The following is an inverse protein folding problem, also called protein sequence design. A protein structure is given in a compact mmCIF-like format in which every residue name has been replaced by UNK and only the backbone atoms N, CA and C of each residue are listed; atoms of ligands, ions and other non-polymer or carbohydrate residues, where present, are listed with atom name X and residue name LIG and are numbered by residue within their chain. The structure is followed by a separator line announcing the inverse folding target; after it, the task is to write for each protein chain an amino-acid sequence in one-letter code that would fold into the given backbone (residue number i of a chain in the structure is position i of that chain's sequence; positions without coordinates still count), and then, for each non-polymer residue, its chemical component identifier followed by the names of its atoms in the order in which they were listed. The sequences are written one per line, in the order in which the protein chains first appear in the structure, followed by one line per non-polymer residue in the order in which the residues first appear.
data_IF_991866676060
#
_entry.id   IF_991866676060
#
_cell.length_a   1.000
_cell.length_b   1.000
_cell.length_c   1.000
_cell.angle_alpha   90.00
_cell.angle_beta   90.00
_cell.angle_gamma   90.00
#
_symmetry.space_group_name_H-M   'P 1'
#
loop_
_entity.id
_entity.type
_entity.pdbx_description
1 polymer ?
#
# COMPACT_ATOMS: atom_id res chain seq x y z
N UNK A 1 9.54 15.49 -11.67
CA UNK A 1 9.28 14.81 -10.15
C UNK A 1 8.95 13.93 -9.51
N UNK A 2 9.22 13.96 -8.47
CA UNK A 2 9.62 12.59 -7.71
C UNK A 2 7.99 12.03 -7.10
N UNK A 3 8.37 10.68 -7.51
CA UNK A 3 6.68 10.19 -7.70
C UNK A 3 6.34 9.59 -6.00
N UNK A 4 5.36 9.57 -5.44
CA UNK A 4 5.17 9.94 -4.14
C UNK A 4 4.34 8.38 -4.05
N UNK A 5 4.50 8.01 -2.17
CA UNK A 5 3.96 6.58 -1.96
C UNK A 5 3.45 6.85 -0.32
N UNK A 6 2.46 6.54 -0.37
CA UNK A 6 1.50 6.37 1.03
C UNK A 6 2.37 4.53 1.63
N UNK A 7 2.31 4.62 2.84
CA UNK A 7 2.53 3.60 3.24
C UNK A 7 1.86 3.33 4.64
N UNK A 8 0.95 2.30 4.56
CA UNK A 8 0.09 2.12 6.05
C UNK A 8 0.35 0.53 6.56
N UNK A 9 0.79 1.26 7.84
CA UNK A 9 0.94 -0.12 9.04
C UNK A 9 1.03 0.09 9.97
N UNK A 10 0.54 -0.62 10.67
CA UNK A 10 0.52 -0.34 12.35
C UNK A 10 2.24 -0.83 12.67
N UNK A 11 2.54 -1.14 12.23
CA UNK A 11 4.24 -2.24 12.89
C UNK A 11 5.30 -0.84 11.68
N UNK A 12 6.04 -0.52 13.52
CA UNK A 12 6.72 0.52 13.08
C UNK A 12 7.81 -0.17 11.97
N UNK A 13 8.27 -1.03 12.74
CA UNK A 13 9.25 -1.95 11.84
C UNK A 13 8.83 -2.17 9.83
N UNK A 14 8.14 -2.74 10.01
CA UNK A 14 7.53 -2.72 8.58
C UNK A 14 7.22 -1.31 7.65
N UNK A 15 6.95 -0.54 8.38
CA UNK A 15 6.36 0.44 7.86
C UNK A 15 8.47 0.95 7.03
N UNK A 16 9.20 1.04 8.21
CA UNK A 16 10.53 1.15 8.27
C UNK A 16 11.34 0.33 6.93
N UNK A 17 10.99 -0.58 6.70
CA UNK A 17 11.72 -1.72 5.42
C UNK A 17 10.84 -1.03 4.50
N UNK A 18 9.35 -0.99 4.05
CA UNK A 18 8.65 -0.12 2.92
C UNK A 18 9.63 1.35 2.50
N UNK A 19 9.24 1.86 3.42
CA UNK A 19 10.13 3.22 3.73
C UNK A 19 11.46 3.28 2.89
N UNK A 20 12.31 2.14 3.55
CA UNK A 20 13.57 2.51 2.98
C UNK A 20 13.91 1.68 1.62
N UNK A 21 13.01 0.66 1.11
CA UNK A 21 12.76 0.56 -0.18
C UNK A 21 12.45 1.62 -1.20
N UNK A 22 11.42 2.44 -0.80
CA UNK A 22 10.63 3.00 -1.43
C UNK A 22 12.14 4.18 -1.91
N UNK A 23 12.40 4.86 -0.73
CA UNK A 23 13.53 5.78 -0.80
C UNK A 23 14.53 5.32 -1.83
N UNK A 24 15.25 3.54 -1.54
CA UNK A 24 16.02 3.45 -2.90
C UNK A 24 15.95 3.76 -4.13
N UNK A 25 14.45 3.54 -4.27
CA UNK A 25 13.66 3.89 -5.74
C UNK A 25 13.50 5.48 -6.07
N UNK A 26 13.62 6.07 -5.44
CA UNK A 26 13.37 7.91 -5.53
C UNK A 26 12.13 7.77 -4.92
N UNK A 27 11.49 7.32 -4.51
CA UNK A 27 9.78 7.55 -4.20
C UNK A 27 10.24 8.64 -3.00
N UNK A 28 9.16 9.77 -2.63
CA UNK A 28 9.04 10.32 -1.81
C UNK A 28 7.81 9.41 -0.68
N UNK A 29 8.17 9.24 0.26
CA UNK A 29 7.01 8.37 1.39
C UNK A 29 6.39 9.18 2.15
N UNK A 30 5.04 9.17 2.74
CA UNK A 30 3.93 9.52 3.49
C UNK A 30 3.99 8.25 4.35
N UNK A 31 3.74 8.63 5.51
CA UNK A 31 3.54 7.04 6.62
C UNK A 31 1.84 7.37 7.15
N UNK A 32 1.26 6.74 7.49
CA UNK A 32 0.31 6.89 8.02
C UNK A 32 0.23 5.30 9.24
N UNK A 33 -0.05 5.05 10.34
CA UNK A 33 0.16 4.13 11.35
C UNK A 33 -1.15 3.56 11.66
N UNK A 34 -2.07 3.61 11.00
CA UNK A 34 -3.18 3.03 11.15
C UNK A 34 -4.68 3.74 9.90
N UNK A 35 -5.27 2.68 9.37
CA UNK A 35 -6.21 2.83 8.18
C UNK A 35 -6.94 4.47 8.55
N UNK A 36 -7.63 4.66 9.45
CA UNK A 36 -7.76 5.92 9.95
C UNK A 36 -6.91 7.06 9.17
N UNK A 37 -5.81 7.30 9.26
CA UNK A 37 -4.54 7.79 9.51
C UNK A 37 -4.72 8.41 7.91
N UNK A 38 -4.54 6.93 6.67
CA UNK A 38 -4.59 6.68 5.38
C UNK A 38 -5.64 7.53 5.07
N UNK A 39 -6.58 7.35 5.33
CA UNK A 39 -7.71 7.40 4.99
C UNK A 39 -8.09 8.76 5.02
N UNK A 40 -7.68 10.18 6.10
CA UNK A 40 -7.66 11.14 5.98
C UNK A 40 -6.88 11.85 5.25
N UNK A 41 -5.61 11.15 5.19
CA UNK A 41 -4.44 11.38 3.88
C UNK A 41 -4.99 11.52 2.46
N UNK A 42 -5.93 10.01 2.50
CA UNK A 42 -6.18 10.03 1.17
C UNK A 42 -7.47 11.35 0.81
N UNK A 43 -7.84 12.04 1.89
CA UNK A 43 -8.80 12.72 1.53
C UNK A 43 -8.46 14.27 0.98
N UNK A 44 -7.04 14.47 1.48
CA UNK A 44 -6.48 15.54 1.67
C UNK A 44 -5.93 15.86 0.09
N UNK A 45 -4.65 14.48 0.30
CA UNK A 45 -3.76 14.37 -1.01
C UNK A 45 -4.15 13.08 -1.91
N UNK A 46 -3.88 13.24 -2.88
CA UNK A 46 -4.38 12.57 -4.33
C UNK A 46 -2.98 12.43 -5.22
N UNK A 47 -2.26 12.80 -5.16
CA UNK A 47 -1.10 13.21 -5.63
C UNK A 47 0.06 11.29 -5.85
N UNK A 48 -1.25 10.58 -5.08
CA UNK A 48 0.13 9.26 -4.87
C UNK A 48 0.42 8.39 -6.40
N UNK A 49 1.14 7.93 -6.40
CA UNK A 49 1.77 7.16 -7.03
C UNK A 49 1.24 5.63 -7.06
N UNK A 50 1.97 4.99 -6.06
CA UNK A 50 1.62 3.84 -4.90
C UNK A 50 0.94 3.93 -3.57
N UNK A 51 0.38 3.05 -3.32
CA UNK A 51 -0.19 2.75 -2.10
C UNK A 51 0.17 1.60 -1.61
N UNK A 52 0.70 1.51 -0.32
CA UNK A 52 1.28 0.09 0.34
C UNK A 52 0.15 0.13 1.65
N UNK A 53 -0.61 -0.64 2.16
CA UNK A 53 -1.21 -1.60 3.01
C UNK A 53 -0.98 -2.31 3.62
N UNK A 54 -0.85 -2.54 4.89
CA UNK A 54 -1.53 -3.51 5.61
C UNK A 54 -2.56 -3.77 6.04
N UNK A 55 -2.93 -5.15 6.07
CA UNK A 55 -4.50 -5.47 6.55
C UNK A 55 -4.81 -5.38 7.57
N UNK A 56 -3.95 -5.54 8.59
CA UNK A 56 -4.08 -6.05 10.14
C UNK A 56 -4.10 -4.45 10.82
N UNK A 57 -4.86 -3.22 10.61
CA UNK A 57 -4.44 -2.19 10.90
C UNK A 57 -5.64 -2.01 11.65
N UNK A 58 -5.23 -0.63 13.65
CA UNK A 58 -6.44 -0.43 14.43
C UNK A 58 -7.64 0.36 13.62
N UNK A 59 -8.62 0.53 13.96
CA UNK A 59 -9.50 1.79 13.30
C UNK A 59 -10.35 1.37 12.08
N UNK A 60 -9.16 1.31 11.14
CA UNK A 60 -9.41 0.97 9.82
C UNK A 60 -8.70 0.14 9.39
N UNK A 61 -9.26 -1.41 9.35
CA UNK A 61 -8.16 -2.33 8.33
C UNK A 61 -7.51 -2.40 6.72
N UNK A 62 -6.82 -2.66 6.17
CA UNK A 62 -6.08 -2.55 4.33
C UNK A 62 -7.50 -2.70 3.75
N UNK A 63 -8.75 -3.47 3.80
CA UNK A 63 -9.76 -3.60 2.96
C UNK A 63 -10.58 -2.04 3.36
N UNK A 64 -10.88 -1.71 4.40
CA UNK A 64 -11.77 -0.45 4.74
C UNK A 64 -10.86 0.48 3.64
N UNK A 65 -9.55 0.74 3.82
CA UNK A 65 -8.74 1.76 2.61
C UNK A 65 -8.89 1.71 1.72
N UNK A 66 -8.59 0.06 1.10
CA UNK A 66 -8.61 -0.07 0.06
C UNK A 66 -10.19 -0.08 -0.83
N UNK A 67 -11.24 -0.01 -0.02
CA UNK A 67 -12.40 0.30 -0.51
C UNK A 67 -12.98 1.94 -0.95
N UNK A 68 -12.05 2.85 0.09
CA UNK A 68 -12.17 3.86 0.00
C UNK A 68 -11.25 4.12 -1.35
N UNK A 69 -10.40 3.96 -1.61
CA UNK A 69 -9.51 4.41 -2.61
C UNK A 69 -10.38 3.85 -4.28
N UNK A 70 -11.18 2.59 -3.81
CA UNK A 70 -11.52 2.36 -5.72
C UNK A 70 -13.43 2.66 -5.58
N UNK A 71 -13.94 3.22 -4.66
CA UNK A 71 -15.09 4.34 -4.68
C UNK A 71 -14.57 5.82 -4.95
N UNK A 72 -13.22 6.19 -4.50
CA UNK A 72 -12.98 7.74 -5.03
C UNK A 72 -12.84 7.35 -6.85
N UNK A 73 -13.43 8.39 -7.49
CA UNK A 73 -13.57 8.79 -8.74
C UNK A 73 -11.60 9.46 -8.96
N UNK A 74 -11.03 9.77 -8.07
CA UNK A 74 -9.68 10.35 -8.11
C UNK A 74 -8.59 9.56 -8.13
N UNK A 75 -8.71 8.51 -7.07
CA UNK A 75 -7.96 7.25 -6.97
C UNK A 75 -8.28 6.01 -7.11
N UNK A 76 -9.21 5.73 -7.68
CA UNK A 76 -9.84 4.20 -8.14
C UNK A 76 -8.79 3.43 -9.03
N UNK A 77 -8.15 4.07 -9.57
CA UNK A 77 -6.94 3.59 -10.47
C UNK A 77 -5.55 3.64 -10.01
N UNK A 78 -5.56 4.04 -8.37
CA UNK A 78 -4.35 4.09 -8.13
C UNK A 78 -3.75 2.41 -7.85
N UNK A 79 -2.34 2.34 -8.22
CA UNK A 79 -1.61 0.99 -7.67
C UNK A 79 -1.72 1.12 -6.34
N UNK A 80 -2.28 -0.39 -5.90
CA UNK A 80 -2.25 -1.13 -4.55
C UNK A 80 -1.26 -2.00 -4.00
N UNK A 81 -1.09 -1.99 -2.70
CA UNK A 81 -0.24 -3.15 -2.52
C UNK A 81 -0.51 -3.48 -1.35
N UNK A 82 -1.05 -4.95 -1.62
CA UNK A 82 -1.47 -5.16 0.07
C UNK A 82 -0.39 -6.04 0.86
N UNK A 83 -0.10 -5.82 1.74
CA UNK A 83 1.20 -6.02 2.67
C UNK A 83 0.73 -7.22 4.11
N UNK A 84 0.92 -8.00 3.50
CA UNK A 84 0.02 -9.54 5.09
C UNK A 84 1.33 -10.45 5.08
N UNK A 85 0.78 -10.64 6.99
CA UNK A 85 1.93 -11.55 6.92
C UNK A 85 0.57 -13.24 7.18
N UNK A 86 -0.17 -12.90 6.77
CA UNK A 86 -0.90 -13.98 6.33
C UNK A 86 -0.06 -14.96 5.17
N UNK A 87 -0.39 -16.22 5.11
CA UNK A 87 -0.08 -17.33 3.98
C UNK A 87 -1.05 -17.24 3.40
N UNK A 88 -2.22 -17.30 3.43
CA UNK A 88 -3.19 -17.83 2.67
C UNK A 88 -4.05 -16.36 2.15
N UNK A 89 -4.10 -16.89 0.64
CA UNK A 89 -5.44 -16.00 0.60
C UNK A 89 -6.66 -15.91 0.59
N UNK A 90 -7.09 -16.67 1.48
CA UNK A 90 -8.58 -17.09 1.83
C UNK A 90 -8.80 -15.82 2.90
N UNK A 91 -8.26 -15.21 3.02
CA UNK A 91 -8.23 -13.80 4.25
C UNK A 91 -8.72 -12.64 3.70
N UNK A 92 -8.39 -13.09 2.45
CA UNK A 92 -8.72 -11.91 1.19
C UNK A 92 -9.84 -12.12 0.77
N UNK A 93 -10.93 -12.98 0.89
CA UNK A 93 -12.01 -13.08 0.19
C UNK A 93 -13.24 -11.93 0.69
N UNK A 94 -13.71 -11.42 -0.75
CA UNK A 94 -14.88 -10.53 -0.43
C UNK A 94 -13.91 -9.16 -1.18
N UNK A 95 -12.37 -9.09 -1.02
CA UNK A 95 -11.69 -7.85 -1.55
C UNK A 95 -11.94 -8.33 -3.00
N UNK A 96 -12.50 -7.38 -4.28
CA UNK A 96 -12.66 -7.32 -5.23
C UNK A 96 -11.43 -7.04 -5.64
N UNK A 97 -10.69 -7.75 -6.51
CA UNK A 97 -9.02 -7.74 -6.92
C UNK A 97 -8.85 -7.30 -8.02
N UNK A 98 -8.35 -6.37 -9.02
CA UNK A 98 -8.27 -5.94 -10.30
C UNK A 98 -6.79 -5.58 -10.39
N UNK A 99 -6.45 -5.16 -11.45
CA UNK A 99 -4.91 -5.73 -12.14
C UNK A 99 -4.29 -4.45 -11.48
N UNK A 100 -4.68 -3.43 -10.77
CA UNK A 100 -4.09 -2.46 -10.16
C UNK A 100 -4.14 -3.00 -8.44
N UNK A 101 -3.73 -4.08 -7.89
CA UNK A 101 -3.94 -4.75 -6.67
C UNK A 101 -3.39 -5.55 -6.66
N UNK A 102 -1.85 -5.76 -5.77
CA UNK A 102 -1.12 -7.01 -5.94
C UNK A 102 -1.14 -7.34 -4.63
N UNK A 103 -0.27 -8.25 -3.92
CA UNK A 103 -0.14 -8.71 -2.79
C UNK A 103 1.20 -9.30 -3.17
N UNK A 104 1.58 -9.09 -1.45
CA UNK A 104 3.07 -9.05 -0.97
C UNK A 104 3.34 -9.43 0.31
N UNK A 105 3.81 -11.02 0.50
CA UNK A 105 3.96 -11.09 1.71
C UNK A 105 4.92 -10.77 2.95
N UNK A 106 4.49 -9.87 3.77
CA UNK A 106 5.77 -8.84 5.13
C UNK A 106 7.07 -10.03 4.80
N UNK A 107 6.93 -11.41 4.99
CA UNK A 107 8.21 -12.42 5.11
C UNK A 107 9.24 -12.67 3.38
N UNK A 108 8.54 -11.66 2.74
CA UNK A 108 9.25 -11.84 1.77
C UNK A 108 10.61 -11.50 0.77
N UNK A 109 10.91 -10.74 2.06
CA UNK A 109 12.00 -9.69 1.65
C UNK A 109 12.11 -9.26 1.12
N UNK A 110 13.30 -8.12 1.45
CA UNK A 110 13.48 -6.63 0.61
C UNK A 110 13.57 -6.59 -1.38
N UNK A 111 14.22 -7.66 -1.37
CA UNK A 111 14.03 -7.85 -2.89
C UNK A 111 12.41 -8.36 -3.96
N UNK A 112 11.85 -8.94 -3.20
CA UNK A 112 10.73 -9.15 -3.85
C UNK A 112 9.80 -7.48 -3.45
N UNK A 113 9.97 -6.97 -2.06
CA UNK A 113 9.14 -5.81 -1.90
C UNK A 113 9.51 -4.62 -3.05
N UNK A 114 11.02 -4.91 -3.19
CA UNK A 114 11.34 -3.38 -4.30
C UNK A 114 11.00 -4.08 -6.27
N UNK A 115 10.67 -5.65 -6.21
CA UNK A 115 10.23 -5.84 -7.41
C UNK A 115 8.70 -6.01 -7.64
N UNK A 116 7.73 -5.41 -6.54
CA UNK A 116 6.51 -5.47 -6.11
C UNK A 116 6.10 -3.78 -6.56
N UNK A 117 7.50 -2.72 -5.83
CA UNK A 117 7.04 -1.09 -6.02
C UNK A 117 7.46 -1.40 -7.81
N UNK A 118 8.35 -1.59 -8.29
CA UNK A 118 8.53 -1.41 -9.54
C UNK A 118 8.06 -1.92 -10.16
N UNK A 119 7.19 -3.17 -10.36
CA UNK A 119 5.82 -3.21 -10.89
C UNK A 119 4.58 -2.80 -10.69
N UNK A 120 4.60 -2.42 -9.56
CA UNK A 120 3.26 -1.45 -9.55
C UNK A 120 3.07 0.19 -10.29
N UNK A 121 4.54 0.24 -10.66
CA UNK A 121 4.75 2.04 -10.98
C UNK A 121 5.11 1.71 -12.56
N UNK A 122 5.36 0.39 -13.10
CA UNK A 122 5.39 0.32 -14.30
C UNK A 122 6.77 0.34 -14.65
N UNK A 123 7.58 0.25 -13.69
CA UNK A 123 9.30 0.73 -14.09
C UNK A 123 9.78 -0.25 -14.26
N UNK A 124 9.44 -1.97 -14.72
CA UNK A 124 10.30 -3.12 -14.65
C UNK A 124 9.82 -3.59 -16.74
#
# INVERSE_FOLDING_TARGET
MGQKVLIADDDRDARLLWSTVSQEESLEVVEAEDGRQAIDILKNEIDFSLIILDIMMPYANGYDVLKVIRDDERLKNLPVIISTADRTTRSLTGVQLDEKTSFINKAAGLENMRRGILNALGRV
#
